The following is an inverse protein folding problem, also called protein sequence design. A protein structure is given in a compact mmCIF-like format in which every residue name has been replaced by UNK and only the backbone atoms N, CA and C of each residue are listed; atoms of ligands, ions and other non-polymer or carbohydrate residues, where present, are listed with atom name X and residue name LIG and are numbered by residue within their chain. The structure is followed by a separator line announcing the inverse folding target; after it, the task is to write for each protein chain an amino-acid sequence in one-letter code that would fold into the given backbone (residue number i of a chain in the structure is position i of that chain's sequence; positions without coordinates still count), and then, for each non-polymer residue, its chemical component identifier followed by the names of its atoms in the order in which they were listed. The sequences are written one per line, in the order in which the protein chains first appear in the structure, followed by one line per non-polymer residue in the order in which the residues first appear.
data_IF_060063281279
#
_entry.id   IF_060063281279
#
_cell.length_a   1.000
_cell.length_b   1.000
_cell.length_c   1.000
_cell.angle_alpha   90.00
_cell.angle_beta   90.00
_cell.angle_gamma   90.00
#
_symmetry.space_group_name_H-M   'P 1'
#
loop_
_entity.id
_entity.type
_entity.pdbx_description
1 polymer ?
#
# COMPACT_ATOMS: atom_id res chain seq x y z
N UNK A 1 -42.23 30.63 -45.47
CA UNK A 1 -41.24 31.17 -44.78
C UNK A 1 -41.19 29.94 -43.91
N UNK A 2 -40.17 29.17 -43.54
CA UNK A 2 -40.27 28.31 -42.45
C UNK A 2 -39.07 28.96 -41.71
N UNK A 3 -39.56 29.30 -40.37
CA UNK A 3 -38.63 29.14 -39.35
C UNK A 3 -37.70 28.32 -38.45
N UNK A 4 -36.76 28.08 -38.66
CA UNK A 4 -35.80 27.19 -38.45
C UNK A 4 -35.52 27.86 -36.67
N UNK A 5 -36.10 26.99 -35.60
CA UNK A 5 -35.65 27.23 -34.04
C UNK A 5 -34.25 26.44 -34.27
N UNK A 6 -33.48 26.96 -33.91
CA UNK A 6 -31.82 26.83 -33.84
C UNK A 6 -31.92 26.49 -32.01
N UNK A 7 -31.97 24.95 -31.52
CA UNK A 7 -31.60 24.70 -30.50
C UNK A 7 -30.35 24.39 -29.76
N UNK A 8 -30.14 25.57 -28.79
CA UNK A 8 -28.79 25.60 -28.44
C UNK A 8 -28.96 24.50 -27.79
N UNK A 9 -27.96 23.55 -27.50
CA UNK A 9 -27.78 22.05 -26.63
C UNK A 9 -26.39 22.55 -26.08
N UNK A 10 -26.70 23.02 -24.78
CA UNK A 10 -25.89 23.76 -23.59
C UNK A 10 -25.17 21.83 -23.25
N UNK A 11 -23.96 21.50 -24.34
CA UNK A 11 -23.24 19.95 -23.37
C UNK A 11 -22.98 20.97 -22.03
N UNK A 12 -23.57 20.51 -20.74
CA UNK A 12 -22.41 20.48 -19.76
C UNK A 12 -21.75 19.59 -19.96
N UNK A 13 -19.98 20.09 -20.05
CA UNK A 13 -19.10 19.63 -19.56
C UNK A 13 -19.00 19.28 -18.17
N UNK A 14 -18.83 17.80 -18.12
CA UNK A 14 -18.39 17.69 -16.55
C UNK A 14 -17.39 18.54 -16.44
N UNK A 15 -17.26 19.29 -15.78
CA UNK A 15 -15.77 19.99 -15.13
C UNK A 15 -14.94 18.95 -13.99
N UNK A 16 -13.93 18.80 -14.33
CA UNK A 16 -13.23 17.79 -13.81
C UNK A 16 -12.52 18.53 -13.42
N UNK A 17 -12.54 18.85 -11.77
CA UNK A 17 -11.94 20.12 -11.47
C UNK A 17 -10.63 19.29 -10.58
N UNK A 18 -9.60 19.86 -11.66
CA UNK A 18 -8.60 19.64 -10.67
C UNK A 18 -8.16 19.94 -9.39
N UNK A 19 -7.96 19.47 -8.53
CA UNK A 19 -8.38 18.89 -6.64
C UNK A 19 -7.12 18.64 -6.41
N UNK A 20 -6.92 19.56 -5.60
CA UNK A 20 -5.97 18.83 -3.94
C UNK A 20 -6.69 19.30 -2.96
N UNK A 21 -6.70 18.17 -1.95
CA UNK A 21 -7.48 18.44 -0.86
C UNK A 21 -6.53 19.17 0.23
N UNK A 22 -7.43 19.60 0.74
CA UNK A 22 -6.46 19.93 2.09
C UNK A 22 -5.93 18.83 2.97
N UNK A 23 -4.84 19.47 4.10
CA UNK A 23 -4.35 18.26 4.86
C UNK A 23 -5.14 18.20 5.81
N UNK A 24 -4.97 16.68 6.17
CA UNK A 24 -5.73 16.16 7.07
C UNK A 24 -4.30 15.40 8.31
N UNK A 25 -4.44 15.41 9.34
CA UNK A 25 -3.87 14.49 10.25
C UNK A 25 -4.22 13.27 10.29
N UNK A 26 -3.21 12.08 10.17
CA UNK A 26 -3.53 10.74 10.66
C UNK A 26 -2.58 10.38 11.76
N UNK A 27 -2.72 9.39 12.39
CA UNK A 27 -2.57 8.59 13.21
C UNK A 27 -1.34 7.67 12.86
N UNK A 28 -0.24 7.68 13.15
CA UNK A 28 0.34 7.04 13.49
C UNK A 28 0.88 5.92 14.39
N UNK A 29 1.03 4.78 14.36
CA UNK A 29 0.75 3.68 14.93
C UNK A 29 1.61 2.61 14.71
N UNK A 30 2.26 1.98 15.45
CA UNK A 30 2.96 0.50 14.99
C UNK A 30 3.38 0.56 13.47
N UNK A 31 3.62 1.45 13.24
CA UNK A 31 4.25 2.14 11.76
C UNK A 31 3.37 2.37 10.77
N UNK A 32 2.06 2.33 11.12
CA UNK A 32 0.47 2.09 10.08
C UNK A 32 0.61 3.72 10.62
N UNK A 33 -0.02 4.07 8.90
CA UNK A 33 -1.08 4.85 8.87
C UNK A 33 -2.45 4.67 8.68
N UNK A 34 -3.20 5.47 9.71
CA UNK A 34 -4.29 5.55 10.08
C UNK A 34 -5.08 6.42 10.26
N UNK A 35 -5.84 7.26 8.83
CA UNK A 35 -6.90 7.75 8.47
C UNK A 35 -8.40 7.49 8.77
N UNK A 36 -8.80 9.33 9.67
CA UNK A 36 -10.12 9.14 10.03
C UNK A 36 -11.06 8.28 9.26
N UNK A 37 -11.81 7.47 9.07
CA UNK A 37 -13.32 7.03 8.57
C UNK A 37 -14.51 6.71 9.14
N UNK A 38 -15.66 6.66 8.70
CA UNK A 38 -16.92 6.53 8.82
C UNK A 38 -17.33 5.47 8.34
N UNK A 39 -17.60 4.42 8.81
CA UNK A 39 -18.56 2.93 8.02
C UNK A 39 -19.48 2.65 9.12
N UNK A 40 -20.52 2.76 8.30
CA UNK A 40 -22.39 1.98 8.87
C UNK A 40 -22.64 3.46 9.85
N UNK A 41 -21.72 5.14 9.70
CA UNK A 41 -22.36 5.99 10.65
C UNK A 41 -21.48 5.93 11.93
N UNK A 42 -20.46 4.75 12.39
CA UNK A 42 -19.64 4.39 13.16
C UNK A 42 -18.44 5.20 13.12
N UNK A 43 -18.21 6.30 14.36
CA UNK A 43 -16.18 7.00 13.44
C UNK A 43 -15.55 5.59 13.88
N UNK A 44 -14.47 5.98 13.19
CA UNK A 44 -13.34 5.09 13.62
C UNK A 44 -11.87 5.35 12.16
N UNK A 45 -11.24 4.53 11.84
CA UNK A 45 -9.95 4.78 11.10
C UNK A 45 -9.60 3.48 10.20
N UNK A 46 -9.09 4.06 9.01
CA UNK A 46 -8.76 3.09 7.91
C UNK A 46 -7.20 3.14 7.78
N UNK A 47 -6.76 2.05 8.03
CA UNK A 47 -5.31 1.65 7.72
C UNK A 47 -4.90 1.65 6.18
N UNK A 48 -3.89 2.94 5.64
CA UNK A 48 -3.22 2.66 4.74
C UNK A 48 -2.45 1.70 4.26
N UNK A 49 -2.74 0.49 3.35
CA UNK A 49 -1.60 -0.15 2.90
C UNK A 49 -1.28 -0.86 1.64
N UNK A 50 -0.36 0.24 1.14
CA UNK A 50 -0.26 -0.10 -0.80
C UNK A 50 0.76 -1.37 -1.05
N UNK A 51 0.64 -2.33 -0.66
CA UNK A 51 1.27 -3.37 -0.67
C UNK A 51 -0.24 -4.33 -0.85
N UNK A 52 -1.75 -3.93 -0.09
CA UNK A 52 -2.93 -4.97 -0.21
C UNK A 52 -3.40 -4.89 -1.57
N UNK A 53 -3.48 -5.61 -2.41
CA UNK A 53 -4.50 -5.62 -3.75
C UNK A 53 -6.09 -5.39 -3.61
N UNK A 54 -6.70 -5.43 -2.44
CA UNK A 54 -7.73 -5.38 -1.96
C UNK A 54 -8.39 -4.54 -0.91
N UNK A 55 -9.01 -3.98 -0.41
CA UNK A 55 -9.72 -3.53 0.36
C UNK A 55 -10.35 -4.70 1.66
N UNK A 56 -10.20 -3.96 3.15
CA UNK A 56 -10.48 -5.21 4.03
C UNK A 56 -11.53 -4.63 5.10
N UNK A 57 -12.15 -5.29 5.73
CA UNK A 57 -12.97 -5.04 6.90
C UNK A 57 -12.35 -5.69 7.68
N UNK A 58 -12.49 -5.45 9.10
CA UNK A 58 -12.31 -5.58 10.29
C UNK A 58 -12.95 -6.17 10.81
N UNK A 59 -12.79 -7.53 11.13
CA UNK A 59 -14.17 -8.57 12.03
C UNK A 59 -14.49 -7.97 13.49
N UNK A 60 -13.57 -7.67 13.98
CA UNK A 60 -13.59 -7.02 15.16
C UNK A 60 -14.52 -6.00 15.43
N UNK A 61 -14.48 -5.03 14.42
CA UNK A 61 -15.20 -3.68 14.47
C UNK A 61 -17.37 -4.45 13.77
N UNK A 62 -17.17 -5.01 12.97
CA UNK A 62 -18.23 -5.67 12.28
C UNK A 62 -18.76 -6.22 13.87
N UNK A 63 -18.36 -7.45 14.71
CA UNK A 63 -18.55 -7.82 15.39
C UNK A 63 -19.18 -7.37 16.85
N UNK A 64 -18.22 -6.06 17.14
CA UNK A 64 -18.54 -5.02 17.97
C UNK A 64 -20.05 -4.28 18.05
N UNK A 65 -20.10 -4.07 16.68
CA UNK A 65 -21.37 -3.13 16.49
C UNK A 65 -22.53 -4.15 15.80
N UNK A 66 -21.99 -5.43 15.85
CA UNK A 66 -23.49 -5.83 15.41
C UNK A 66 -23.87 -5.93 13.79
N UNK A 67 -23.01 -5.84 12.62
CA UNK A 67 -22.52 -5.27 11.43
C UNK A 67 -23.16 -6.39 10.70
N UNK A 68 -24.29 -6.32 9.67
CA UNK A 68 -24.30 -7.25 8.84
C UNK A 68 -24.27 -6.61 6.99
N UNK A 69 -23.35 -7.16 6.46
CA UNK A 69 -23.64 -6.97 5.03
C UNK A 69 -24.48 -7.86 3.98
N UNK A 70 -23.99 -7.44 2.65
CA UNK A 70 -24.32 -8.36 2.13
C UNK A 70 -23.08 -8.95 2.12
N UNK A 71 -22.76 -10.76 1.77
CA UNK A 71 -21.80 -11.30 1.54
C UNK A 71 -21.90 -11.35 0.18
N UNK A 72 -20.56 -11.03 -0.65
CA UNK A 72 -20.01 -11.51 -1.66
C UNK A 72 -19.73 -12.69 -1.66
N UNK A 73 -18.52 -13.33 -2.99
CA UNK A 73 -17.39 -14.51 -2.86
C UNK A 73 -16.52 -14.49 -2.19
N UNK A 74 -16.46 -15.97 -2.16
CA UNK A 74 -15.17 -16.35 -1.63
C UNK A 74 -14.04 -16.17 -2.30
N UNK A 75 -13.24 -15.30 -1.75
CA UNK A 75 -11.77 -15.44 -2.31
C UNK A 75 -10.47 -15.79 -1.51
N UNK A 76 -9.49 -16.56 -2.30
CA UNK A 76 -8.32 -16.71 -1.92
C UNK A 76 -7.24 -15.46 -1.62
N UNK A 77 -6.97 -15.34 -0.03
CA UNK A 77 -6.08 -13.90 0.13
C UNK A 77 -4.69 -14.60 0.51
N UNK A 78 -3.99 -14.10 -0.38
CA UNK A 78 -2.26 -14.69 0.14
C UNK A 78 -1.49 -13.32 0.95
N UNK A 79 -1.46 -14.05 2.20
CA UNK A 79 -0.36 -12.87 2.90
C UNK A 79 0.98 -13.33 3.34
N UNK A 80 1.43 -12.63 3.64
CA UNK A 80 3.58 -12.78 4.04
C UNK A 80 3.67 -14.63 4.33
N UNK A 81 2.93 -14.72 5.11
CA UNK A 81 3.05 -16.37 5.33
C UNK A 81 2.17 -17.53 5.43
N UNK A 82 1.04 -16.91 4.36
CA UNK A 82 -0.28 -18.11 4.44
C UNK A 82 -1.21 -17.82 3.50
N UNK A 83 -1.71 -18.30 2.86
CA UNK A 83 -3.10 -18.19 1.96
C UNK A 83 -4.31 -18.41 2.16
N UNK A 84 -5.16 -18.15 2.85
CA UNK A 84 -6.90 -18.56 3.31
C UNK A 84 -8.00 -17.77 2.53
N UNK A 85 -8.92 -18.73 2.28
CA UNK A 85 -9.91 -18.30 1.79
C UNK A 85 -10.58 -17.41 2.70
N UNK A 86 -11.26 -16.39 2.36
CA UNK A 86 -12.24 -14.78 3.13
C UNK A 86 -13.37 -14.80 2.28
N UNK A 87 -14.57 -14.56 3.56
CA UNK A 87 -15.91 -13.90 3.05
C UNK A 87 -15.28 -12.53 2.39
N UNK A 88 -16.04 -12.26 1.23
CA UNK A 88 -16.15 -10.67 1.07
C UNK A 88 -17.58 -10.41 1.41
N UNK A 89 -17.87 -9.02 1.58
CA UNK A 89 -19.05 -7.85 2.00
C UNK A 89 -18.51 -7.13 0.67
N UNK A 90 -20.39 -6.45 0.10
CA UNK A 90 -20.48 -5.50 -0.80
C UNK A 90 -21.68 -4.87 -0.01
N UNK A 91 -21.94 -3.32 -0.33
CA UNK A 91 -22.84 -2.02 -0.25
C UNK A 91 -22.86 -1.79 1.19
N UNK A 92 -20.93 -1.75 2.00
CA UNK A 92 -20.34 -1.29 2.91
C UNK A 92 -20.75 -0.04 3.08
N UNK A 93 -20.96 0.76 3.59
CA UNK A 93 -21.19 2.55 3.38
C UNK A 93 -20.03 3.13 4.33
N UNK A 94 -19.47 3.90 3.41
CA UNK A 94 -17.97 4.67 3.92
C UNK A 94 -17.94 6.33 3.84
N UNK A 95 -17.65 6.57 4.75
CA UNK A 95 -17.33 8.03 4.75
C UNK A 95 -16.35 8.35 4.81
N UNK A 96 -15.22 8.86 3.93
CA UNK A 96 -13.86 9.30 3.87
C UNK A 96 -13.58 10.50 3.48
N UNK A 97 -13.05 11.35 4.02
CA UNK A 97 -12.61 12.74 3.83
C UNK A 97 -13.82 13.54 3.44
N UNK A 98 -15.65 13.33 4.22
CA UNK A 98 -16.12 14.41 3.68
C UNK A 98 -17.05 13.96 2.05
N UNK A 99 -16.49 12.74 1.83
CA UNK A 99 -17.20 11.78 0.25
C UNK A 99 -17.82 10.55 1.32
N UNK A 100 -19.37 10.27 0.91
CA UNK A 100 -19.54 9.16 0.90
C UNK A 100 -19.55 8.33 -0.33
N UNK A 101 -19.68 6.53 -0.13
CA UNK A 101 -19.38 5.89 -1.22
C UNK A 101 -20.09 4.67 -0.19
N UNK A 102 -20.06 3.49 -1.16
CA UNK A 102 -19.68 2.17 -1.19
C UNK A 102 -18.78 1.44 -1.45
N UNK A 103 -18.71 0.35 -0.71
CA UNK A 103 -17.29 -0.31 -0.84
C UNK A 103 -17.74 -1.94 -0.90
N UNK A 104 -17.73 -2.32 -2.38
CA UNK A 104 -17.92 -3.58 -2.50
C UNK A 104 -16.48 -4.54 -2.67
N UNK A 105 -16.60 -6.08 -2.24
CA UNK A 105 -16.02 -6.98 -2.36
C UNK A 105 -15.03 -6.61 -1.30
N UNK A 106 -15.07 -5.96 -0.16
CA UNK A 106 -13.82 -5.84 0.87
C UNK A 106 -14.09 -7.31 1.59
N UNK A 107 -13.04 -7.31 1.65
CA UNK A 107 -12.57 -8.88 2.35
C UNK A 107 -12.45 -8.83 3.69
N UNK A 108 -13.14 -9.79 4.75
CA UNK A 108 -13.14 -10.38 5.83
C UNK A 108 -11.53 -10.72 6.40
N UNK A 109 -10.92 -9.29 7.27
CA UNK A 109 -10.00 -10.01 7.68
C UNK A 109 -9.76 -9.35 9.58
N UNK A 110 -9.01 -10.10 10.29
CA UNK A 110 -8.86 -9.30 11.86
C UNK A 110 -7.62 -8.15 11.33
N UNK A 111 -7.79 -7.07 12.00
CA UNK A 111 -7.03 -5.69 11.82
C UNK A 111 -6.62 -5.37 12.90
N UNK A 112 -6.75 -5.79 14.14
CA UNK A 112 -6.87 -5.18 15.43
C UNK A 112 -7.79 -4.91 16.19
N UNK A 113 -7.64 -4.10 17.14
CA UNK A 113 -8.62 -3.55 18.05
C UNK A 113 -10.11 -2.73 17.05
N UNK A 114 -11.24 -2.98 17.39
CA UNK A 114 -12.47 -2.72 16.94
C UNK A 114 -12.42 -1.27 16.49
N UNK A 115 -11.09 -0.43 16.51
CA UNK A 115 -11.60 1.04 15.94
C UNK A 115 -10.74 1.00 15.14
N UNK A 116 -9.87 -0.09 14.35
CA UNK A 116 -9.47 0.44 13.19
C UNK A 116 -10.82 -0.66 12.00
N UNK A 117 -11.48 0.00 11.26
CA UNK A 117 -12.41 -0.42 10.69
C UNK A 117 -12.02 -1.10 9.43
N UNK A 118 -11.26 -0.60 8.49
CA UNK A 118 -10.81 -0.44 6.98
C UNK A 118 -8.98 -0.94 6.96
N UNK A 119 -8.87 -1.35 6.30
CA UNK A 119 -8.00 -1.80 5.53
C UNK A 119 -8.01 -1.02 3.67
N UNK A 120 -7.50 0.28 3.58
CA UNK A 120 -7.62 0.26 2.09
C UNK A 120 -6.32 0.00 1.53
N UNK A 121 -6.57 -0.29 0.55
CA UNK A 121 -5.40 -1.00 -0.42
C UNK A 121 -5.23 -0.68 -1.58
N UNK A 122 -4.96 -1.43 -3.07
CA UNK A 122 -5.05 -0.75 -4.37
C UNK A 122 -6.25 -0.13 -4.89
N UNK A 123 -7.52 -0.51 -4.02
CA UNK A 123 -8.69 -0.04 -4.76
C UNK A 123 -8.63 1.39 -4.53
N UNK A 124 -8.24 2.00 -3.16
CA UNK A 124 -8.19 3.58 -2.85
C UNK A 124 -6.70 4.35 -3.92
N UNK A 125 -5.41 3.57 -3.65
CA UNK A 125 -4.38 4.36 -4.34
C UNK A 125 -4.71 4.61 -5.95
N UNK A 126 -5.43 3.52 -6.57
CA UNK A 126 -5.97 3.74 -7.61
C UNK A 126 -6.50 5.11 -8.32
N UNK A 127 -6.95 5.52 -7.23
CA UNK A 127 -7.62 6.47 -7.32
C UNK A 127 -7.23 7.97 -7.58
N UNK A 128 -6.48 8.14 -6.80
CA UNK A 128 -5.88 9.49 -6.47
C UNK A 128 -3.98 9.67 -6.33
N UNK A 129 -3.67 10.62 -6.60
CA UNK A 129 -2.27 10.68 -5.94
C UNK A 129 -2.26 10.71 -5.27
N UNK A 130 -1.49 10.60 -4.00
CA UNK A 130 -1.31 10.18 -2.03
C UNK A 130 -0.24 10.82 -1.90
N UNK A 131 -0.71 12.06 -1.19
CA UNK A 131 0.95 12.75 -0.49
C UNK A 131 0.83 12.35 1.11
N UNK A 132 1.72 11.82 1.20
CA UNK A 132 2.20 11.37 2.81
C UNK A 132 3.22 12.36 3.25
N UNK A 133 2.74 13.40 4.04
CA UNK A 133 4.12 14.15 5.11
C UNK A 133 4.32 13.01 6.51
N UNK A 134 5.58 12.09 6.10
CA UNK A 134 5.70 11.38 6.99
C UNK A 134 5.57 12.33 8.46
N UNK A 135 6.97 13.07 8.07
CA UNK A 135 7.04 13.79 9.24
C UNK A 135 6.05 14.89 10.14
N UNK A 136 5.04 15.45 9.57
CA UNK A 136 3.94 16.07 10.55
C UNK A 136 2.88 15.38 10.27
N UNK A 137 2.87 14.19 9.71
CA UNK A 137 1.69 12.87 10.53
C UNK A 137 0.33 13.72 9.15
N UNK A 138 0.54 14.24 8.61
CA UNK A 138 -0.22 15.08 7.13
C UNK A 138 -0.60 13.98 5.56
N UNK A 139 -1.56 13.42 5.66
CA UNK A 139 -2.05 13.38 4.09
C UNK A 139 -3.08 13.87 3.44
N UNK A 140 -3.31 14.53 1.92
CA UNK A 140 -3.88 14.81 1.27
C UNK A 140 -4.17 14.17 -0.13
N UNK A 141 -5.04 14.23 -1.23
CA UNK A 141 -5.17 13.68 -2.40
C UNK A 141 -5.17 14.40 -3.05
N UNK A 142 -4.48 14.36 -4.21
CA UNK A 142 -4.14 15.14 -5.46
C UNK A 142 -4.59 14.76 -7.04
N UNK A 143 -5.85 14.39 -7.81
CA UNK A 143 -6.25 14.20 -8.79
C UNK A 143 -4.73 14.15 -9.77
N UNK A 144 -5.43 13.30 -10.92
CA UNK A 144 -3.92 13.22 -11.64
C UNK A 144 -3.65 14.36 -12.36
N UNK A 145 -4.66 15.01 -12.83
CA UNK A 145 -4.69 16.25 -13.85
C UNK A 145 -4.27 17.31 -12.90
N UNK A 146 -4.20 17.70 -12.05
CA UNK A 146 -3.45 18.32 -11.03
C UNK A 146 -2.00 18.94 -10.79
N UNK A 147 -1.50 17.35 -10.91
CA UNK A 147 -0.03 17.04 -10.64
C UNK A 147 1.05 16.68 -12.31
N UNK A 148 1.97 16.95 -12.28
CA UNK A 148 2.72 16.07 -13.20
C UNK A 148 3.78 15.09 -12.26
N UNK A 149 3.24 13.69 -12.72
CA UNK A 149 4.55 13.10 -11.03
C UNK A 149 5.26 12.72 -12.49
N UNK A 150 4.97 12.62 -13.91
CA UNK A 150 5.98 12.00 -14.65
C UNK A 150 6.95 13.14 -14.93
N UNK A 151 6.95 14.22 -14.54
CA UNK A 151 8.13 15.26 -14.33
C UNK A 151 8.44 15.49 -13.09
N UNK A 152 7.96 14.76 -12.07
CA UNK A 152 8.38 15.49 -10.39
C UNK A 152 9.25 13.53 -9.82
N UNK A 153 8.68 12.89 -10.85
CA UNK A 153 9.47 11.76 -9.96
C UNK A 153 10.51 11.77 -9.58
N UNK A 154 11.21 11.08 -8.65
CA UNK A 154 13.05 10.95 -8.63
C UNK A 154 13.13 10.18 -7.63
N UNK A 155 12.39 8.65 -7.60
CA UNK A 155 12.58 7.47 -7.46
C UNK A 155 11.88 6.32 -9.09
N UNK A 156 12.60 6.09 -8.70
CA UNK A 156 12.57 4.55 -9.83
C UNK A 156 11.35 4.14 -9.67
N UNK A 157 10.45 4.18 -9.61
CA UNK A 157 9.05 3.61 -9.55
C UNK A 157 8.85 2.98 -10.76
N UNK A 158 8.00 1.63 -10.62
CA UNK A 158 6.95 1.29 -11.73
C UNK A 158 5.67 0.44 -11.59
N UNK A 159 4.39 0.59 -11.88
CA UNK A 159 3.62 -0.61 -11.57
C UNK A 159 4.07 -1.46 -12.52
N UNK A 160 4.59 -2.98 -11.37
CA UNK A 160 4.48 -3.91 -12.13
C UNK A 160 2.90 -4.94 -12.42
N UNK A 161 2.90 -4.97 -13.80
CA UNK A 161 1.58 -5.66 -14.24
C UNK A 161 1.67 -6.67 -13.68
N UNK A 162 2.58 -7.55 -13.99
CA UNK A 162 2.65 -9.17 -13.28
C UNK A 162 1.82 -9.53 -11.77
N UNK A 163 2.92 -8.74 -11.22
CA UNK A 163 2.64 -8.74 -9.73
C UNK A 163 1.11 -7.73 -9.19
N UNK A 164 1.28 -6.87 -10.29
CA UNK A 164 -0.45 -5.74 -9.45
C UNK A 164 0.47 -4.90 -8.42
N UNK A 165 1.38 -4.69 -8.14
CA UNK A 165 2.08 -3.81 -7.24
C UNK A 165 3.03 -2.74 -7.72
N UNK A 166 2.85 -1.65 -7.04
CA UNK A 166 3.76 -1.01 -6.77
C UNK A 166 4.95 -1.26 -6.62
N UNK A 167 6.59 -1.21 -7.68
CA UNK A 167 7.49 -1.29 -7.04
C UNK A 167 8.64 -0.53 -7.16
N UNK A 168 9.84 -0.65 -6.31
CA UNK A 168 10.60 0.48 -6.35
C UNK A 168 12.08 -0.12 -6.64
N UNK A 169 12.86 0.84 -7.54
CA UNK A 169 14.38 0.34 -7.32
C UNK A 169 15.57 0.53 -6.25
N UNK A 170 15.64 -0.08 -5.48
CA UNK A 170 16.76 0.29 -4.73
C UNK A 170 17.90 -0.19 -4.36
N UNK A 171 18.61 0.23 -4.05
CA UNK A 171 20.34 0.60 -4.28
C UNK A 171 20.82 -0.31 -3.23
N UNK A 172 20.81 -1.41 -2.74
CA UNK A 172 21.27 -2.09 -1.32
C UNK A 172 22.41 -2.11 -0.92
N UNK A 173 22.95 -1.60 0.07
CA UNK A 173 24.41 -2.04 0.58
C UNK A 173 25.79 -1.54 -0.54
N UNK A 174 25.18 -0.55 -1.44
CA UNK A 174 26.21 -0.31 -2.41
C UNK A 174 26.57 -1.77 -3.11
N UNK A 175 26.11 -2.54 -3.07
CA UNK A 175 26.30 -3.92 -3.84
C UNK A 175 25.82 -3.82 -5.20
N UNK A 176 24.15 -3.90 -4.52
CA UNK A 176 23.56 -4.38 -5.71
C UNK A 176 21.86 -3.49 -5.65
N UNK A 177 21.32 -3.18 -6.68
CA UNK A 177 19.95 -2.36 -7.62
C UNK A 177 18.66 -3.53 -7.44
N UNK A 178 18.10 -3.52 -6.35
CA UNK A 178 16.76 -4.41 -6.66
C UNK A 178 15.66 -3.93 -6.63
N UNK A 179 14.32 -4.68 -6.84
CA UNK A 179 12.78 -3.91 -6.94
C UNK A 179 12.27 -4.65 -5.66
N UNK A 180 11.54 -3.83 -5.05
CA UNK A 180 11.10 -4.07 -3.95
C UNK A 180 9.45 -3.34 -4.08
N UNK A 181 8.61 -4.24 -3.63
CA UNK A 181 7.31 -3.98 -3.55
C UNK A 181 7.38 -2.32 -2.42
N UNK A 182 6.64 -1.24 -2.93
CA UNK A 182 5.96 -0.28 -1.75
C UNK A 182 5.07 -0.46 -1.26
N UNK A 183 5.21 -0.92 0.14
CA UNK A 183 4.42 -1.74 1.31
C UNK A 183 4.25 -0.56 2.73
N UNK A 184 3.21 0.50 2.83
CA UNK A 184 3.04 1.42 3.22
C UNK A 184 2.02 0.32 4.45
N UNK A 185 1.87 -0.64 4.56
CA UNK A 185 1.21 -1.36 5.50
C UNK A 185 2.45 -2.30 6.47
N UNK A 186 3.77 -2.31 5.54
CA UNK A 186 4.89 -2.73 6.37
C UNK A 186 5.37 -1.77 7.25
N UNK A 187 5.03 -2.35 8.50
CA UNK A 187 5.57 -1.37 9.51
C UNK A 187 7.31 -1.59 9.31
N UNK A 188 7.98 -2.52 9.45
CA UNK A 188 9.34 -2.47 9.32
C UNK A 188 9.95 -1.65 8.33
N UNK A 189 11.26 -1.88 8.07
CA UNK A 189 12.02 -1.00 6.69
C UNK A 189 12.31 -1.99 5.72
N UNK A 190 12.82 -3.26 5.48
CA UNK A 190 12.75 -3.97 4.50
C UNK A 190 12.23 -5.10 5.05
N UNK A 191 12.00 -6.16 3.80
CA UNK A 191 11.17 -7.57 3.97
C UNK A 191 12.20 -7.97 2.59
N UNK A 192 13.01 -8.70 2.99
CA UNK A 192 13.82 -9.28 1.36
C UNK A 192 13.82 -11.05 2.04
N UNK A 193 13.56 -11.44 0.12
CA UNK A 193 14.05 -12.63 0.33
C UNK A 193 15.01 -13.03 0.96
N UNK A 194 15.31 -14.36 1.90
CA UNK A 194 16.20 -14.87 2.52
C UNK A 194 17.51 -15.40 1.12
N UNK A 195 17.15 -15.55 0.50
CA UNK A 195 18.22 -16.09 -0.77
C UNK A 195 18.75 -14.65 -1.30
N UNK A 196 18.52 -13.31 -1.09
CA UNK A 196 19.15 -11.74 -1.22
C UNK A 196 19.94 -11.69 -0.13
N UNK A 197 19.97 -11.94 0.92
CA UNK A 197 20.64 -11.81 2.40
C UNK A 197 21.81 -13.13 2.29
N UNK A 198 20.79 -14.44 1.91
CA UNK A 198 22.53 -15.41 1.43
C UNK A 198 23.21 -14.68 0.04
N UNK A 199 23.02 -14.61 -0.75
CA UNK A 199 23.49 -14.21 -2.02
C UNK A 199 24.49 -13.18 -1.68
N UNK A 200 24.89 -12.45 -0.45
CA UNK A 200 25.37 -10.92 -0.12
C UNK A 200 26.35 -11.63 0.93
N UNK A 201 25.70 -12.88 1.59
CA UNK A 201 26.29 -13.70 2.74
C UNK A 201 26.43 -12.48 4.01
N UNK A 202 25.02 -11.94 3.76
CA UNK A 202 24.48 -10.71 4.97
C UNK A 202 24.81 -11.34 6.26
N UNK A 203 24.06 -12.70 6.10
CA UNK A 203 23.62 -12.99 7.35
C UNK A 203 24.75 -13.77 8.04
N UNK A 204 26.08 -13.40 7.55
CA UNK A 204 26.87 -14.20 8.40
C UNK A 204 27.98 -12.44 8.65
N UNK A 205 27.87 -11.43 8.34
CA UNK A 205 28.63 -10.62 8.04
C UNK A 205 27.57 -9.30 9.31
N UNK A 206 26.63 -9.52 9.48
CA UNK A 206 25.81 -8.76 10.60
C UNK A 206 25.27 -9.33 11.64
N UNK A 207 25.07 -8.64 12.71
CA UNK A 207 24.45 -9.12 13.71
C UNK A 207 22.96 -9.68 13.54
N UNK A 208 22.45 -10.94 13.63
CA UNK A 208 21.20 -11.39 13.13
C UNK A 208 20.42 -11.50 14.86
N UNK A 209 19.17 -10.82 14.93
CA UNK A 209 18.12 -11.04 16.15
C UNK A 209 17.04 -12.05 15.34
N UNK A 210 16.56 -12.81 16.07
CA UNK A 210 15.37 -13.43 15.65
C UNK A 210 13.84 -13.03 16.18
N UNK A 211 12.53 -12.77 15.67
CA UNK A 211 11.75 -12.22 16.07
C UNK A 211 10.34 -12.75 15.56
N UNK A 212 9.48 -12.48 15.84
CA UNK A 212 7.70 -13.32 15.37
C UNK A 212 7.26 -11.60 14.63
N UNK A 213 7.08 -11.83 12.87
CA UNK A 213 6.06 -10.60 12.41
C UNK A 213 4.57 -11.36 12.30
N UNK A 214 3.84 -10.58 12.36
CA UNK A 214 2.43 -11.39 12.06
C UNK A 214 2.10 -10.53 10.62
N UNK A 215 1.52 -11.82 9.89
CA UNK A 215 1.24 -11.33 7.95
C UNK A 215 -0.35 -11.30 8.24
N UNK A 216 -1.15 -11.16 7.35
CA UNK A 216 -3.05 -11.05 7.74
C UNK A 216 -3.15 -12.34 7.78
N UNK A 217 -2.55 -13.67 7.73
CA UNK A 217 -3.10 -15.16 7.91
C UNK A 217 -2.82 -15.63 8.56
N UNK A 218 -1.33 -15.47 9.80
CA UNK A 218 -0.30 -16.42 10.21
C UNK A 218 0.64 -15.07 10.57
N UNK A 219 1.24 -15.56 11.93
CA UNK A 219 2.90 -15.06 12.33
C UNK A 219 3.99 -16.30 11.49
N UNK A 220 4.63 -15.56 11.31
CA UNK A 220 6.34 -16.22 10.97
C UNK A 220 7.28 -15.67 11.68
N UNK A 221 8.42 -16.47 11.73
CA UNK A 221 9.54 -16.15 12.39
C UNK A 221 10.41 -15.31 11.27
N UNK A 222 11.14 -14.40 11.61
CA UNK A 222 12.16 -13.79 10.66
C UNK A 222 12.85 -13.57 11.56
N UNK A 223 14.45 -13.27 10.63
CA UNK A 223 15.33 -13.13 11.30
C UNK A 223 15.74 -11.22 10.70
N UNK A 224 15.86 -10.60 11.66
CA UNK A 224 16.52 -8.95 11.71
C UNK A 224 18.00 -8.87 11.45
N UNK A 225 18.22 -7.90 10.86
CA UNK A 225 19.97 -7.21 10.39
C UNK A 225 19.39 -5.94 10.22
N UNK A 226 20.60 -4.88 10.23
CA UNK A 226 20.61 -3.63 9.96
C UNK A 226 21.52 -4.07 8.68
N UNK A 227 21.14 -3.18 7.19
CA UNK A 227 21.90 -2.91 6.60
C UNK A 227 23.04 -1.34 6.59
N UNK A 228 24.35 -1.04 6.52
CA UNK A 228 25.09 -0.36 6.33
C UNK A 228 24.23 0.96 6.07
N UNK A 229 24.24 0.79 4.21
CA UNK A 229 23.23 1.59 3.79
C UNK A 229 22.30 1.26 2.62
N UNK A 230 21.33 1.92 2.60
CA UNK A 230 20.48 1.90 1.11
C UNK A 230 19.93 3.46 0.32
N UNK A 231 19.84 2.84 -1.03
CA UNK A 231 19.99 4.12 -1.91
C UNK A 231 18.93 4.51 -2.39
N UNK A 232 17.55 5.51 -2.23
CA UNK A 232 16.58 5.11 -2.76
C UNK A 232 16.00 6.80 -3.33
N UNK A 233 15.86 6.83 -5.00
CA UNK A 233 15.86 7.95 -5.27
C UNK A 233 17.63 9.10 -5.24
N UNK A 234 17.36 10.13 -4.71
CA UNK A 234 18.21 10.75 -4.18
C UNK A 234 19.13 10.81 -3.00
N UNK A 235 18.52 10.08 -2.30
CA UNK A 235 18.73 9.80 -1.14
C UNK A 235 19.66 8.11 -0.49
N UNK A 236 20.34 8.36 0.53
CA UNK A 236 21.06 7.46 1.13
C UNK A 236 20.39 7.60 2.62
N UNK A 237 19.95 6.32 3.15
CA UNK A 237 19.72 6.00 4.53
C UNK A 237 20.78 4.69 5.16
N UNK A 238 21.03 5.21 6.28
CA UNK A 238 22.00 4.23 6.98
C UNK A 238 21.17 3.62 7.94
N UNK A 239 21.68 2.64 8.50
CA UNK A 239 21.76 1.27 9.42
C UNK A 239 19.80 1.36 9.46
N UNK A 240 19.71 0.82 7.96
CA UNK A 240 18.09 0.15 8.40
C UNK A 240 17.97 -1.17 8.32
N UNK A 241 16.61 -1.06 8.86
CA UNK A 241 16.67 -2.43 9.37
C UNK A 241 15.82 -3.38 8.49
N UNK A 242 16.31 -4.21 8.32
CA UNK A 242 16.29 -5.63 7.48
C UNK A 242 15.62 -7.16 7.91
N UNK A 243 14.54 -7.60 7.63
CA UNK A 243 14.22 -8.63 7.85
C UNK A 243 14.04 -9.66 6.29
N UNK A 244 14.25 -11.12 6.94
CA UNK A 244 14.26 -11.69 5.97
C UNK A 244 13.30 -12.94 6.61
N UNK A 245 12.12 -14.17 6.16
CA UNK A 245 11.98 -15.26 6.61
C UNK A 245 13.15 -16.18 7.41
N UNK A 246 13.26 -16.87 8.90
CA UNK A 246 13.84 -17.63 9.08
C UNK A 246 14.43 -18.73 8.12
N UNK A 247 15.64 -19.58 9.00
CA UNK A 247 16.27 -21.18 7.58
C UNK A 247 14.70 -21.28 7.49
N UNK A 248 13.86 -22.22 8.36
CA UNK A 248 12.55 -22.99 7.58
C UNK A 248 11.50 -22.05 7.16
N UNK A 249 11.13 -21.10 6.89
CA UNK A 249 9.91 -20.00 6.74
C UNK A 249 10.56 -19.84 5.59
N UNK A 250 9.02 -19.90 5.00
CA UNK A 250 8.75 -19.25 3.26
C UNK A 250 7.72 -17.99 3.76
N UNK A 251 8.14 -17.18 2.99
CA UNK A 251 7.42 -15.58 2.71
C UNK A 251 6.99 -15.27 1.32
N UNK A 252 5.95 -14.81 0.77
CA UNK A 252 5.15 -14.54 0.16
C UNK A 252 5.23 -12.82 -0.21
N UNK A 253 6.65 -12.72 -0.39
CA UNK A 253 7.17 -10.81 -0.89
C UNK A 253 6.69 -10.41 -2.35
N UNK A 254 5.20 -10.97 -2.60
CA UNK A 254 5.05 -10.48 -3.98
C UNK A 254 3.55 -11.50 -4.57
N UNK A 255 2.40 -10.48 -4.98
CA UNK A 255 1.40 -11.49 -5.12
C UNK A 255 1.85 -11.85 -6.70
N UNK A 256 1.29 -13.34 -7.04
CA UNK A 256 1.61 -13.93 -8.39
C UNK A 256 0.61 -13.55 -9.09
N UNK A 257 0.77 -13.10 -10.32
CA UNK A 257 -0.09 -12.78 -11.35
C UNK A 257 -0.58 -14.38 -11.77
N UNK A 258 -1.67 -14.37 -11.42
CA UNK A 258 -2.76 -15.80 -11.73
C UNK A 258 -2.57 -15.73 -13.15
N UNK A 259 -1.81 -15.64 -14.14
CA UNK A 259 -2.30 -15.60 -15.34
C UNK A 259 -1.37 -16.88 -16.24
N UNK A 260 -1.34 -17.94 -16.12
CA UNK A 260 -1.27 -18.90 -16.73
C UNK A 260 -1.45 -18.94 -18.17
N UNK A 261 -0.41 -18.71 -19.01
CA UNK A 261 -0.47 -18.59 -20.30
C UNK A 261 -0.38 -16.82 -20.76
N UNK A 262 0.23 -15.92 -20.02
CA UNK A 262 1.13 -14.57 -20.13
C UNK A 262 2.01 -14.17 -20.97
N UNK A 263 2.80 -13.79 -22.09
CA UNK A 263 4.10 -14.14 -21.84
C UNK A 263 4.44 -12.65 -21.21
N UNK A 264 4.02 -12.09 -20.20
CA UNK A 264 4.25 -10.53 -19.60
C UNK A 264 5.20 -11.19 -18.63
N UNK A 265 6.27 -10.88 -18.92
CA UNK A 265 7.76 -10.83 -18.07
C UNK A 265 7.11 -9.73 -16.86
N UNK A 266 7.69 -10.23 -15.76
CA UNK A 266 7.18 -9.57 -14.40
C UNK A 266 8.78 -8.48 -14.02
N UNK A 267 8.84 -8.11 -13.48
CA UNK A 267 10.14 -7.71 -12.54
C UNK A 267 10.65 -9.02 -11.30
N UNK A 268 11.88 -9.09 -11.35
CA UNK A 268 12.35 -9.89 -10.10
C UNK A 268 12.31 -9.53 -9.32
N UNK A 269 11.18 -9.41 -7.99
CA UNK A 269 10.86 -8.62 -6.76
C UNK A 269 11.45 -9.31 -5.60
N UNK A 270 12.21 -8.42 -4.87
CA UNK A 270 12.92 -9.17 -4.00
C UNK A 270 12.73 -9.16 -2.27
N UNK A 271 11.73 -8.50 -2.35
CA UNK A 271 11.30 -7.89 -1.11
C UNK A 271 10.10 -6.87 -1.05
N UNK A 272 9.61 -6.24 0.24
CA UNK A 272 8.99 -4.98 0.31
C UNK A 272 9.83 -4.26 1.29
N UNK A 273 9.38 -2.93 0.76
CA UNK A 273 9.95 -1.52 1.15
C UNK A 273 8.46 -1.01 1.99
N UNK A 274 9.39 -0.61 3.50
CA UNK A 274 8.16 0.02 4.18
C UNK A 274 8.44 1.43 5.32
N UNK A 275 7.64 1.17 6.25
CA UNK A 275 7.84 2.38 7.18
C UNK A 275 9.02 2.71 7.83
N UNK A 276 10.13 2.35 7.97
CA UNK A 276 11.18 2.62 8.63
C UNK A 276 12.07 3.47 7.92
N UNK A 277 12.32 2.97 6.53
CA UNK A 277 12.28 3.73 5.19
C UNK A 277 11.48 4.95 5.04
N UNK A 278 10.25 4.79 5.13
CA UNK A 278 9.48 6.06 4.25
C UNK A 278 8.98 7.09 5.22
N UNK A 279 9.35 6.65 6.65
CA UNK A 279 9.07 7.99 7.77
C UNK A 279 9.95 9.18 7.59
N UNK A 280 11.14 9.13 7.06
CA UNK A 280 11.82 10.00 6.36
C UNK A 280 11.58 10.91 5.77
N UNK A 281 10.04 10.98 5.09
CA UNK A 281 9.99 11.90 3.72
C UNK A 281 8.30 12.42 3.80
N UNK A 282 8.24 13.59 3.01
CA UNK A 282 7.14 13.58 2.40
C UNK A 282 7.08 12.85 1.08
N UNK A 283 5.94 11.66 0.91
CA UNK A 283 5.92 10.87 -0.29
C UNK A 283 4.81 11.10 -0.71
N UNK A 284 4.85 11.58 -2.49
CA UNK A 284 4.15 11.87 -3.08
C UNK A 284 3.99 10.25 -3.90
N UNK A 285 3.05 9.89 -4.34
CA UNK A 285 2.73 8.32 -4.99
C UNK A 285 1.30 8.80 -5.65
N UNK A 286 1.35 8.27 -6.94
CA UNK A 286 0.98 7.72 -8.07
C UNK A 286 1.56 6.37 -8.63
N UNK A 287 0.31 5.44 -7.66
CA UNK A 287 -0.03 4.10 -7.48
C UNK A 287 0.34 3.18 -8.90
N UNK A 288 -1.37 4.04 -9.62
CA UNK A 288 -1.32 3.89 -11.11
C UNK A 288 -0.26 3.81 -12.01
N UNK A 289 -0.37 5.05 -11.69
CA UNK A 289 1.21 6.08 -13.13
C UNK A 289 2.21 5.07 -13.32
N UNK A 290 2.41 4.35 -11.74
CA UNK A 290 3.86 3.80 -11.37
C UNK A 290 4.90 5.12 -10.90
N UNK A 291 4.49 6.39 -10.29
CA UNK A 291 5.71 7.40 -10.49
C UNK A 291 5.33 7.63 -8.61
N UNK A 292 6.31 8.25 -8.12
CA UNK A 292 6.92 8.44 -6.66
C UNK A 292 7.93 9.43 -6.54
N UNK A 293 7.84 10.75 -5.76
CA UNK A 293 8.55 11.57 -5.39
C UNK A 293 8.90 12.01 -4.28
N UNK A 294 9.95 11.96 -3.21
CA UNK A 294 10.34 11.85 -1.95
C UNK A 294 10.90 13.19 -1.46
N UNK A 295 10.90 13.62 -0.53
CA UNK A 295 11.45 14.95 -0.20
C UNK A 295 12.10 14.73 1.41
N UNK A 296 13.21 14.74 1.47
CA UNK A 296 13.36 15.39 2.92
C UNK A 296 12.55 16.78 3.77
N UNK A 297 12.24 16.44 4.79
CA UNK A 297 11.89 17.57 5.12
C UNK A 297 12.91 18.93 5.72
#
# INVERSE_FOLDING_TARGET
MRCLCLGFLCFFSPLSFSGVTQWIDFKLVDGHVKIPVVVSGIDGYAILDSGAQINSINSAFMQKNGLEFSTGTKIKVQGVYDTKTRKTYNNVPVNLLGADFSLDNVVEIFIGHHSNQLLLGAGFFNNFVVQLDYPKKKIRLITRDAIDMQKLANVKMKFDKYSRQPIVNVRLNNEKSVWLVLDTGNSGGLMLKRSTAEHFDWLSKFEIKSGISNGINAAGIHQVFRLPVIKIGPYELENVLTSVPGKNQSANLSSQGSQLGSRIKGKSIKGLLGYDVLKHFIVTLDYKGGHMHIVAP
#
